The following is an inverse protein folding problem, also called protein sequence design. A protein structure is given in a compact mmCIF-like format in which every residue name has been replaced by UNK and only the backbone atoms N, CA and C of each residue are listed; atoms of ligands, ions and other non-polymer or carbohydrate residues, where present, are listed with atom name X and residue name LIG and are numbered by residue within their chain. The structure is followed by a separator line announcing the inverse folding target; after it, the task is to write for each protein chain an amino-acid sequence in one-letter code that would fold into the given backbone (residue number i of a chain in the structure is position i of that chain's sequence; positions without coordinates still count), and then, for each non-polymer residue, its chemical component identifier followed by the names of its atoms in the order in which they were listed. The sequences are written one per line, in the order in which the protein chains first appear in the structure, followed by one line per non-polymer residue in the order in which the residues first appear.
data_IF_165235146694
#
_entry.id   IF_165235146694
#
_cell.length_a   1.000
_cell.length_b   1.000
_cell.length_c   1.000
_cell.angle_alpha   90.00
_cell.angle_beta   90.00
_cell.angle_gamma   90.00
#
_symmetry.space_group_name_H-M   'P 1'
#
loop_
_entity.id
_entity.type
_entity.pdbx_description
1 polymer ?
#
# COMPACT_ATOMS: atom_id res chain seq x y z
N UNK A 1 -2.80 -3.46 6.69
CA UNK A 1 -3.31 -2.39 6.31
C UNK A 1 -1.76 -2.08 5.09
N UNK A 2 -0.61 -1.77 6.11
CA UNK A 2 0.97 -1.69 5.01
C UNK A 2 0.98 -2.30 3.70
N UNK A 3 0.77 -4.05 4.06
CA UNK A 3 0.88 -4.91 3.48
C UNK A 3 -0.26 -5.48 2.30
N UNK A 4 -1.14 -5.04 3.11
CA UNK A 4 -2.14 -5.19 1.83
C UNK A 4 -2.94 -4.19 0.76
N UNK A 5 -2.61 -2.70 1.29
CA UNK A 5 -3.12 -1.74 0.93
C UNK A 5 -2.00 -0.93 0.15
N UNK A 6 -0.32 -1.62 0.46
CA UNK A 6 1.05 -1.11 -0.54
C UNK A 6 0.66 0.27 -0.24
N UNK A 7 0.56 0.94 0.98
CA UNK A 7 0.49 2.65 1.29
C UNK A 7 2.43 2.85 1.98
N UNK A 8 2.72 3.66 1.99
CA UNK A 8 3.54 4.38 2.43
C UNK A 8 3.45 4.34 4.33
N UNK A 9 4.72 4.06 5.06
CA UNK A 9 4.48 3.93 6.09
C UNK A 9 4.04 5.30 6.70
N UNK A 10 4.22 7.14 6.22
CA UNK A 10 3.72 8.00 6.94
C UNK A 10 2.17 8.14 6.46
N UNK A 11 1.74 7.50 5.30
CA UNK A 11 0.79 7.44 4.72
C UNK A 11 -0.61 6.74 5.74
N UNK A 12 -0.24 5.47 6.05
CA UNK A 12 -0.61 4.63 7.38
C UNK A 12 -0.72 5.45 8.17
N UNK A 13 0.31 6.34 9.15
CA UNK A 13 0.80 6.86 10.32
C UNK A 13 -0.30 7.94 10.40
N UNK A 14 -0.87 8.47 9.08
CA UNK A 14 -1.66 9.65 8.89
C UNK A 14 -3.08 8.86 8.80
N UNK A 15 -3.44 8.18 8.63
CA UNK A 15 -5.13 7.46 8.92
C UNK A 15 -5.60 8.07 9.62
N UNK A 16 -6.91 8.42 9.60
CA UNK A 16 -8.17 8.36 10.69
C UNK A 16 -9.43 7.54 10.33
N UNK A 17 -10.51 7.72 11.17
CA UNK A 17 -11.23 6.32 10.93
C UNK A 17 -12.37 6.78 9.79
N UNK A 18 -12.27 8.33 9.48
CA UNK A 18 -12.99 9.00 7.97
C UNK A 18 -12.60 8.70 6.75
N UNK A 19 -11.16 7.98 7.21
CA UNK A 19 -10.25 7.77 5.86
C UNK A 19 -10.62 6.23 5.07
N UNK A 20 -11.40 5.54 6.28
CA UNK A 20 -12.10 4.22 5.85
C UNK A 20 -13.74 4.14 5.70
N UNK A 21 -13.59 4.33 4.02
CA UNK A 21 -15.00 4.40 3.40
C UNK A 21 -15.43 3.01 3.52
N UNK A 22 -15.95 2.60 4.64
CA UNK A 22 -16.66 1.21 4.42
C UNK A 22 -17.71 0.62 3.72
N UNK A 23 -18.75 1.65 3.52
CA UNK A 23 -19.42 1.51 2.56
C UNK A 23 -19.11 0.97 1.29
N UNK A 24 -18.16 1.47 0.87
CA UNK A 24 -17.52 1.36 -0.65
C UNK A 24 -16.33 0.74 -0.53
N UNK A 25 -16.16 0.36 0.46
CA UNK A 25 -15.07 -0.49 0.84
C UNK A 25 -13.61 -0.10 0.48
N UNK A 26 -13.67 1.11 0.81
CA UNK A 26 -12.36 1.79 0.11
C UNK A 26 -11.12 2.94 1.00
N UNK A 27 -10.60 3.24 0.95
CA UNK A 27 -9.27 3.66 1.48
C UNK A 27 -8.78 4.94 0.75
N UNK A 28 -8.89 6.32 1.43
CA UNK A 28 -8.73 7.57 0.86
C UNK A 28 -7.27 7.77 1.90
N UNK A 29 -6.31 8.09 0.88
CA UNK A 29 -5.19 8.50 1.07
C UNK A 29 -4.86 10.13 0.73
N UNK A 30 -4.91 10.97 1.67
CA UNK A 30 -4.58 12.36 0.80
C UNK A 30 -3.67 13.07 1.97
N UNK A 31 -3.05 12.09 2.65
CA UNK A 31 -2.06 13.01 3.87
C UNK A 31 -1.23 11.83 4.29
N UNK A 32 -0.25 12.69 4.52
CA UNK A 32 1.39 11.63 5.13
C UNK A 32 1.82 12.72 6.73
N UNK A 33 1.99 11.92 7.93
CA UNK A 33 2.18 11.86 8.62
C UNK A 33 4.29 11.79 8.91
N UNK A 34 4.66 12.95 9.45
CA UNK A 34 5.85 13.09 10.04
C UNK A 34 6.44 13.34 10.88
N UNK A 35 7.40 12.98 11.90
CA UNK A 35 7.98 13.93 12.94
C UNK A 35 9.04 14.40 12.57
N UNK A 36 8.86 16.00 12.71
CA UNK A 36 10.30 16.67 12.55
C UNK A 36 10.36 17.36 13.79
N UNK A 37 11.71 17.37 14.11
CA UNK A 37 12.34 18.30 15.54
C UNK A 37 11.71 17.94 16.96
N UNK A 38 10.98 16.52 17.00
CA UNK A 38 10.19 16.02 17.93
C UNK A 38 8.62 16.85 17.71
N UNK A 39 7.78 17.15 17.00
CA UNK A 39 6.79 17.49 16.76
C UNK A 39 6.31 16.36 15.71
N UNK A 40 5.13 16.07 15.67
CA UNK A 40 4.28 15.33 14.96
C UNK A 40 3.63 16.44 14.09
N UNK A 41 3.68 16.28 12.48
CA UNK A 41 3.30 17.12 11.17
C UNK A 41 2.94 16.30 10.55
N UNK A 42 1.12 16.18 10.43
CA UNK A 42 0.33 15.83 8.90
C UNK A 42 0.69 16.62 8.28
N UNK A 43 0.98 16.22 6.74
CA UNK A 43 0.90 17.45 5.54
C UNK A 43 0.23 17.00 4.46
N UNK A 44 0.03 17.28 3.33
CA UNK A 44 -0.98 16.96 2.27
C UNK A 44 0.34 16.59 1.34
N UNK A 45 0.01 15.34 0.61
CA UNK A 45 0.73 15.04 -0.46
C UNK A 45 1.63 15.32 -0.90
N UNK A 46 3.39 15.72 -1.50
CA UNK A 46 3.58 16.85 -2.69
C UNK A 46 3.23 16.83 -4.18
N UNK A 47 2.45 15.67 -4.29
CA UNK A 47 1.90 15.62 -5.77
C UNK A 47 0.67 15.17 -5.86
N UNK A 48 -0.22 15.27 -6.41
CA UNK A 48 -1.39 14.96 -6.90
C UNK A 48 -2.17 13.84 -7.40
N UNK A 49 -0.89 12.81 -7.90
CA UNK A 49 -1.10 11.17 -7.90
C UNK A 49 -0.88 10.51 -6.81
N UNK A 50 -0.55 11.20 -5.34
CA UNK A 50 -0.41 10.87 -4.31
C UNK A 50 -1.77 10.82 -3.67
N UNK A 51 -2.86 11.69 -3.78
CA UNK A 51 -4.06 11.94 -3.26
C UNK A 51 -4.53 10.88 -4.17
N UNK A 52 -5.11 9.43 -3.50
CA UNK A 52 -6.02 8.53 -4.39
C UNK A 52 -6.83 7.65 -3.10
N UNK A 53 -7.91 7.22 -3.97
CA UNK A 53 -8.77 6.32 -3.08
C UNK A 53 -8.75 5.03 -3.90
N UNK A 54 -8.50 3.46 -2.66
CA UNK A 54 -7.81 2.21 -3.27
C UNK A 54 -9.11 1.44 -2.93
N UNK A 55 -9.73 0.61 -3.20
CA UNK A 55 -10.15 -0.55 -2.77
C UNK A 55 -9.48 -1.54 -2.33
N UNK A 56 -10.51 -1.41 -0.98
CA UNK A 56 -10.03 -2.36 0.42
C UNK A 56 -10.13 -4.28 -0.36
N UNK A 57 -9.23 -4.96 0.02
CA UNK A 57 -10.12 -6.61 -0.18
C UNK A 57 -11.07 -6.65 1.15
N UNK A 58 -12.47 -7.32 1.31
CA UNK A 58 -13.34 -7.43 1.99
C UNK A 58 -13.03 -7.78 3.69
N UNK A 59 -11.80 -8.73 3.28
CA UNK A 59 -11.59 -9.25 5.02
C UNK A 59 -10.50 -7.95 5.76
N UNK A 60 -10.08 -7.71 4.73
CA UNK A 60 -9.57 -5.91 5.48
C UNK A 60 -10.31 -4.75 6.14
N UNK A 61 -11.24 -4.85 5.25
CA UNK A 61 -12.54 -4.21 5.94
C UNK A 61 -12.97 -4.82 6.41
N UNK A 62 -13.61 -5.45 7.11
CA UNK A 62 -13.92 -6.14 8.19
C UNK A 62 -13.11 -6.53 9.42
N UNK A 63 -11.47 -6.35 9.29
CA UNK A 63 -11.00 -6.40 10.22
C UNK A 63 -10.49 -4.56 10.64
N UNK A 64 -10.63 -3.94 9.80
CA UNK A 64 -10.76 -2.38 10.01
C UNK A 64 -11.75 -1.97 10.74
N UNK A 65 -13.47 -2.20 10.38
CA UNK A 65 -14.22 -1.92 10.90
C UNK A 65 -14.32 -2.36 12.32
N UNK A 66 -13.85 -4.00 12.71
CA UNK A 66 -13.95 -4.15 14.49
C UNK A 66 -12.74 -3.28 15.06
N UNK A 67 -11.69 -3.39 14.13
CA UNK A 67 -10.81 -2.33 14.99
C UNK A 67 -10.78 -0.80 15.00
N UNK A 68 -11.51 -0.49 14.28
CA UNK A 68 -12.10 1.12 14.22
C UNK A 68 -13.05 1.39 15.83
N UNK A 69 -13.86 0.41 15.94
CA UNK A 69 -15.39 -0.15 16.35
C UNK A 69 -14.30 -0.10 18.24
N UNK A 70 -13.66 -1.07 17.99
CA UNK A 70 -12.51 -1.17 19.60
C UNK A 70 -12.18 0.38 20.23
N UNK A 71 -11.51 1.04 19.15
CA UNK A 71 -11.00 2.33 18.95
C UNK A 71 -12.35 3.77 19.66
N UNK A 72 -12.94 3.41 20.41
CA UNK A 72 -13.65 4.56 20.64
C UNK A 72 -13.05 5.58 21.54
N UNK A 73 -12.11 5.76 21.94
CA UNK A 73 -11.33 6.84 22.14
C UNK A 73 -10.22 7.74 21.34
N UNK A 74 -10.67 7.15 19.79
CA UNK A 74 -9.95 8.03 18.69
C UNK A 74 -11.68 8.84 17.73
N UNK A 75 -11.10 10.01 18.02
CA UNK A 75 -12.09 10.99 17.34
C UNK A 75 -12.21 10.23 15.83
N UNK A 76 -12.78 10.68 14.50
CA UNK A 76 -13.41 10.22 13.26
C UNK A 76 -12.12 10.99 12.58
N UNK A 77 -11.50 12.16 12.81
CA UNK A 77 -10.95 12.69 12.13
C UNK A 77 -9.25 12.81 13.06
N UNK A 78 -8.97 12.26 14.55
CA UNK A 78 -8.01 12.31 14.93
C UNK A 78 -6.78 11.09 14.17
N UNK A 79 -5.64 11.06 14.70
CA UNK A 79 -5.26 9.95 14.01
C UNK A 79 -5.54 8.36 14.64
N UNK A 80 -5.83 7.41 13.67
CA UNK A 80 -5.82 6.30 14.32
C UNK A 80 -4.36 5.09 14.74
N UNK A 81 -3.74 5.86 13.88
CA UNK A 81 -2.43 4.95 14.20
C UNK A 81 -1.68 5.67 15.47
N UNK A 82 -1.96 6.15 16.15
CA UNK A 82 -1.11 6.95 17.61
C UNK A 82 0.60 7.08 17.60
N UNK A 83 0.92 5.66 17.25
CA UNK A 83 1.98 5.21 17.27
C UNK A 83 3.47 6.27 16.56
N UNK A 84 4.72 5.80 16.98
CA UNK A 84 6.09 6.42 15.94
C UNK A 84 6.31 5.22 14.82
N UNK A 85 7.01 5.75 13.88
CA UNK A 85 7.94 4.84 13.32
C UNK A 85 8.76 4.02 14.03
N UNK A 86 9.30 4.71 15.08
CA UNK A 86 10.27 3.62 15.51
C UNK A 86 9.63 2.43 16.44
N UNK A 87 8.36 2.54 16.95
CA UNK A 87 7.39 1.43 17.24
C UNK A 87 7.18 0.46 16.37
N UNK A 88 7.19 0.74 15.52
CA UNK A 88 6.74 -0.28 13.95
C UNK A 88 7.76 -1.04 13.29
N UNK A 89 8.75 -0.44 13.75
CA UNK A 89 10.12 -1.18 14.05
C UNK A 89 10.83 -2.09 15.00
N UNK A 90 10.59 -1.80 15.84
CA UNK A 90 10.30 -2.97 17.05
C UNK A 90 9.62 -3.83 16.69
N UNK A 91 8.36 -3.17 16.38
CA UNK A 91 7.53 -4.60 16.56
C UNK A 91 7.83 -5.83 15.16
N UNK A 92 7.95 -5.31 14.23
CA UNK A 92 8.58 -5.63 13.09
C UNK A 92 9.50 -6.97 13.32
N UNK A 93 10.63 -6.32 13.93
CA UNK A 93 12.10 -7.17 14.85
C UNK A 93 11.36 -8.41 15.59
N UNK A 94 10.53 -7.60 16.44
CA UNK A 94 9.57 -8.69 17.22
C UNK A 94 9.11 -9.85 16.71
N UNK A 95 8.25 -9.53 15.73
CA UNK A 95 7.40 -10.64 14.88
C UNK A 95 8.11 -11.19 14.42
N UNK A 96 9.51 -10.61 13.76
CA UNK A 96 9.95 -11.58 13.23
C UNK A 96 11.43 -12.31 13.50
N UNK A 97 11.71 -11.88 14.73
CA UNK A 97 12.60 -12.99 16.10
C UNK A 97 11.56 -14.31 16.45
N UNK A 98 9.85 -13.77 16.61
CA UNK A 98 8.98 -14.90 17.47
C UNK A 98 8.98 -15.62 16.19
N UNK A 99 8.50 -15.33 14.97
CA UNK A 99 8.72 -16.19 13.72
C UNK A 99 9.54 -17.20 13.25
N UNK A 100 10.73 -16.38 13.31
CA UNK A 100 11.64 -17.13 12.70
C UNK A 100 11.99 -16.78 11.22
N UNK A 101 11.05 -15.98 10.52
CA UNK A 101 11.31 -15.38 9.33
C UNK A 101 12.25 -14.43 9.30
N UNK A 102 12.90 -13.97 8.16
CA UNK A 102 13.75 -12.83 7.64
C UNK A 102 13.47 -11.46 8.50
N UNK A 103 13.74 -11.11 8.68
CA UNK A 103 13.38 -9.45 9.18
C UNK A 103 13.82 -8.99 7.71
N UNK A 104 13.08 -7.69 7.66
CA UNK A 104 12.60 -6.55 6.41
C UNK A 104 11.98 -5.36 6.81
N UNK A 105 12.58 -4.31 6.26
CA UNK A 105 11.96 -3.00 6.46
C UNK A 105 10.74 -2.40 6.21
N UNK A 106 10.27 -1.83 7.23
CA UNK A 106 8.84 -1.51 6.89
C UNK A 106 8.30 -1.25 5.62
N UNK A 107 9.09 -0.61 4.77
CA UNK A 107 9.00 -0.26 3.38
C UNK A 107 9.13 -1.57 2.83
N UNK A 108 9.59 -2.46 2.61
CA UNK A 108 9.58 -3.73 1.90
C UNK A 108 8.01 -4.71 1.97
N UNK A 109 7.77 -4.13 2.50
CA UNK A 109 5.97 -4.58 2.65
C UNK A 109 5.14 -3.95 1.76
N UNK A 110 5.53 -2.37 1.20
CA UNK A 110 5.12 -2.10 0.21
C UNK A 110 5.77 -2.66 -1.10
N UNK A 111 6.85 -3.00 -1.28
CA UNK A 111 7.66 -3.43 -2.49
C UNK A 111 7.10 -4.99 -2.07
N UNK A 112 6.97 -5.61 -1.26
CA UNK A 112 6.04 -7.04 -1.16
C UNK A 112 4.60 -7.58 -1.87
N UNK A 113 4.02 -5.78 -1.49
CA UNK A 113 2.69 -5.67 -2.52
C UNK A 113 2.81 -5.47 -3.57
N UNK A 114 3.62 -4.27 -4.15
CA UNK A 114 4.11 -4.40 -5.38
C UNK A 114 4.62 -6.03 -6.42
N UNK A 115 5.27 -6.84 -5.79
CA UNK A 115 5.73 -8.00 -6.70
C UNK A 115 4.25 -8.76 -5.95
N UNK A 116 3.79 -9.10 -5.33
CA UNK A 116 2.20 -9.78 -5.24
C UNK A 116 1.64 -9.26 -6.49
N UNK A 117 0.73 -8.29 -6.79
CA UNK A 117 0.43 -8.34 -7.76
C UNK A 117 1.07 -8.46 -9.16
N UNK A 118 2.06 -8.10 -9.40
CA UNK A 118 2.88 -7.97 -10.42
C UNK A 118 2.77 -9.97 -10.85
N UNK A 119 3.09 -10.36 -10.00
CA UNK A 119 3.11 -12.12 -10.16
C UNK A 119 1.18 -12.48 -10.11
N UNK A 120 0.37 -11.94 -10.03
CA UNK A 120 -1.49 -11.60 -10.20
C UNK A 120 -1.54 -11.25 -11.44
N UNK A 121 -0.71 -10.34 -12.27
CA UNK A 121 -0.50 -10.74 -13.84
C UNK A 121 -0.87 -8.73 -14.01
N UNK A 122 -1.03 -8.19 -12.93
CA UNK A 122 -1.97 -7.03 -12.80
C UNK A 122 -0.50 -5.96 -13.61
N UNK A 123 -1.14 -4.97 -14.54
CA UNK A 123 -0.24 -4.51 -15.26
C UNK A 123 0.37 -3.38 -14.59
N UNK A 124 1.94 -2.77 -14.70
CA UNK A 124 2.27 -1.87 -14.79
C UNK A 124 1.68 -0.48 -14.17
N UNK A 125 0.80 -0.41 -15.06
CA UNK A 125 -0.15 0.99 -14.72
C UNK A 125 -1.41 0.97 -13.35
N UNK A 126 -1.72 0.12 -13.37
CA UNK A 126 -2.54 -0.55 -12.24
C UNK A 126 -2.19 -0.63 -11.03
N UNK A 127 -1.17 -1.26 -10.67
CA UNK A 127 0.20 -1.38 -10.05
C UNK A 127 0.40 0.06 -9.44
N UNK A 128 0.84 0.99 -10.62
CA UNK A 128 0.89 2.47 -10.48
C UNK A 128 -0.04 3.45 -9.74
N UNK A 129 -1.52 3.32 -10.22
CA UNK A 129 -2.15 4.00 -9.96
C UNK A 129 -2.55 3.64 -8.30
N UNK A 130 -2.97 2.17 -7.91
CA UNK A 130 -2.89 1.86 -6.73
C UNK A 130 -1.67 2.25 -6.04
N UNK A 131 -0.69 2.20 -5.87
CA UNK A 131 0.43 2.58 -4.98
C UNK A 131 0.35 4.32 -5.21
N UNK A 132 0.05 4.56 -5.98
CA UNK A 132 0.64 6.01 -6.27
C UNK A 132 1.87 6.48 -6.48
N UNK A 133 2.21 5.72 -7.68
CA UNK A 133 3.50 5.80 -7.98
C UNK A 133 3.70 6.51 -9.45
N UNK A 134 4.31 7.15 -10.44
CA UNK A 134 4.65 7.10 -11.24
C UNK A 134 5.20 5.78 -12.47
N UNK A 135 4.24 5.74 -13.16
CA UNK A 135 4.38 4.16 -13.75
C UNK A 135 5.71 3.65 -14.25
N UNK A 136 6.42 5.20 -14.73
CA UNK A 136 8.19 4.84 -14.84
C UNK A 136 8.74 3.99 -14.00
N UNK A 137 8.50 4.45 -12.72
CA UNK A 137 9.49 4.05 -11.37
C UNK A 137 9.31 2.53 -11.02
N UNK A 138 7.74 2.00 -11.26
CA UNK A 138 7.40 0.78 -11.53
C UNK A 138 8.07 -0.12 -12.27
N UNK A 139 8.05 0.68 -13.44
CA UNK A 139 8.72 -0.21 -14.98
C UNK A 139 10.07 -0.27 -14.50
N UNK A 140 10.87 0.67 -14.30
CA UNK A 140 12.19 0.59 -14.04
C UNK A 140 12.53 -0.35 -12.90
N UNK A 141 11.94 -0.38 -11.84
CA UNK A 141 12.32 -1.00 -10.36
C UNK A 141 11.83 -2.12 -10.36
N UNK A 142 10.81 -2.70 -10.97
CA UNK A 142 10.42 -3.55 -10.64
C UNK A 142 10.15 -4.45 -12.76
N UNK A 143 11.06 -3.72 -13.57
CA UNK A 143 11.04 -4.33 -14.79
C UNK A 143 11.17 -5.82 -15.02
N UNK A 144 12.16 -6.22 -14.02
CA UNK A 144 12.34 -8.20 -13.98
C UNK A 144 11.75 -8.20 -13.41
N UNK A 145 10.91 -8.36 -12.77
CA UNK A 145 9.53 -9.19 -12.22
C UNK A 145 7.84 -9.35 -13.34
N UNK A 146 8.13 -8.49 -14.49
CA UNK A 146 7.27 -8.52 -15.04
C UNK A 146 7.27 -9.58 -16.74
N UNK A 147 6.72 -11.05 -16.66
CA UNK A 147 7.05 -11.52 -17.77
C UNK A 147 7.23 -11.20 -19.05
N UNK A 148 8.18 -11.39 -19.90
CA UNK A 148 8.54 -11.32 -21.12
C UNK A 148 6.97 -11.65 -22.46
N UNK A 149 6.48 -11.06 -22.47
CA UNK A 149 5.02 -11.69 -23.38
C UNK A 149 5.67 -11.72 -24.72
N UNK A 150 7.06 -11.73 -25.06
CA UNK A 150 7.51 -11.56 -26.49
C UNK A 150 6.60 -12.67 -27.57
N UNK A 151 7.26 -14.08 -26.57
CA UNK A 151 6.53 -15.23 -27.58
C UNK A 151 4.65 -14.84 -28.33
N UNK A 152 4.12 -14.62 -26.96
CA UNK A 152 2.99 -14.68 -26.90
C UNK A 152 2.32 -13.38 -27.63
N UNK A 153 2.93 -12.03 -27.86
CA UNK A 153 2.80 -10.88 -29.04
C UNK A 153 2.82 -11.74 -30.57
N UNK A 154 3.92 -12.29 -30.58
CA UNK A 154 4.19 -13.14 -31.71
C UNK A 154 2.98 -13.87 -32.05
N UNK A 155 2.81 -14.80 -31.10
CA UNK A 155 1.58 -16.00 -31.02
C UNK A 155 0.42 -15.38 -31.58
N UNK A 156 -0.33 -14.29 -30.65
CA UNK A 156 -1.29 -13.88 -30.68
C UNK A 156 -1.53 -12.77 -32.28
N UNK A 157 -0.58 -12.53 -32.49
CA UNK A 157 -0.58 -11.48 -33.94
C UNK A 157 -0.53 -12.79 -35.21
N UNK A 158 -0.28 -13.89 -35.14
CA UNK A 158 -0.24 -14.83 -35.73
C UNK A 158 -1.68 -15.83 -36.21
N UNK A 159 -2.24 -16.16 -34.64
CA UNK A 159 -3.74 -16.22 -34.81
C UNK A 159 -4.36 -15.28 -35.37
N UNK A 160 -4.17 -13.65 -35.47
CA UNK A 160 -4.95 -12.63 -36.01
C UNK A 160 -5.21 -12.76 -37.46
N UNK A 161 -4.06 -13.66 -38.29
CA UNK A 161 -3.52 -13.84 -39.64
C UNK A 161 -3.96 -14.80 -39.65
N UNK A 162 -4.66 -15.97 -39.46
CA UNK A 162 -5.38 -17.21 -39.56
C UNK A 162 -3.40 -18.41 -39.94
N UNK A 163 -2.68 -18.18 -39.70
CA UNK A 163 -1.91 -19.22 -40.03
C UNK A 163 -1.49 -19.48 -38.13
#
# INVERSE_FOLDING_TARGET
VLYWMGVRCGELMALTPSDFLMETSELRIDKSYQRLRGEDVVTKPKTRKSVRTIKMPAFLRDEMAEFIEMRDDVAPDERLFGFTKHFLVHEMERGCKASGVKRIRIHDLRHSHVSLLINMGFSALDIAERVGHEAIDITYRYAHLFPAKRAQIADALSELRGE
#
